data_IF_102343107837
#
_entry.id   IF_102343107837
#
_cell.length_a   1.000
_cell.length_b   1.000
_cell.length_c   1.000
_cell.angle_alpha   90.00
_cell.angle_beta   90.00
_cell.angle_gamma   90.00
#
_symmetry.space_group_name_H-M   'P 1'
#
loop_
_entity.id
_entity.type
_entity.pdbx_description
1 polymer ?
#
# COMPACT_ATOMS: atom_id res chain seq x y z
N UNK A 1 -23.85 -1.62 24.39
CA UNK A 1 -22.58 -1.64 25.86
C UNK A 1 -22.42 -3.03 26.28
N UNK A 2 -21.17 -3.56 27.02
CA UNK A 2 -20.62 -4.56 27.64
C UNK A 2 -20.74 -4.42 28.54
N UNK A 3 -21.57 -5.83 29.07
CA UNK A 3 -21.50 -5.67 30.81
C UNK A 3 -19.89 -5.25 31.35
N UNK A 4 -20.29 -4.33 32.62
CA UNK A 4 -18.61 -4.40 33.31
C UNK A 4 -17.86 -3.61 32.59
N UNK A 5 -17.97 -2.43 31.38
CA UNK A 5 -17.26 -1.54 31.09
C UNK A 5 -17.80 0.01 31.54
N UNK A 6 -16.84 1.01 31.54
CA UNK A 6 -17.51 2.35 32.26
C UNK A 6 -16.73 2.78 31.54
N UNK A 7 -17.92 3.76 31.12
CA UNK A 7 -17.49 4.90 30.00
C UNK A 7 -17.04 5.97 30.28
N UNK A 8 -17.07 6.45 31.71
CA UNK A 8 -15.44 7.21 32.43
C UNK A 8 -14.68 6.83 32.81
N UNK A 9 -14.02 5.16 32.53
CA UNK A 9 -12.90 4.61 32.91
C UNK A 9 -11.57 4.89 31.41
N UNK A 10 -12.62 4.55 30.40
CA UNK A 10 -12.64 5.02 28.90
C UNK A 10 -12.27 6.20 28.62
N UNK A 11 -12.91 6.91 28.98
CA UNK A 11 -13.06 8.79 28.55
C UNK A 11 -11.56 8.90 29.71
N UNK A 12 -10.85 8.13 30.98
CA UNK A 12 -10.21 8.84 31.28
C UNK A 12 -8.50 8.33 30.27
N UNK A 13 -8.60 6.98 29.98
CA UNK A 13 -7.84 6.69 30.05
C UNK A 13 -7.29 7.26 28.27
N UNK A 14 -8.04 7.66 27.47
CA UNK A 14 -8.54 8.28 26.28
C UNK A 14 -8.09 9.70 26.65
N UNK A 15 -8.59 10.33 27.23
CA UNK A 15 -8.41 11.96 28.52
C UNK A 15 -9.80 12.36 27.46
N UNK A 16 -10.77 12.48 27.06
CA UNK A 16 -12.21 12.43 26.54
C UNK A 16 -12.41 12.48 27.70
N UNK A 17 -13.60 13.79 27.74
CA UNK A 17 -14.92 14.69 28.61
C UNK A 17 -16.08 12.98 28.42
N UNK A 18 -16.09 12.67 29.69
CA UNK A 18 -17.26 11.44 30.00
C UNK A 18 -18.65 11.84 29.49
N UNK A 19 -18.73 13.21 29.48
CA UNK A 19 -20.56 13.17 29.11
C UNK A 19 -20.79 13.34 27.83
N UNK A 20 -19.29 13.66 26.86
CA UNK A 20 -19.39 13.67 25.48
C UNK A 20 -19.51 12.68 24.99
N UNK A 21 -18.56 12.04 25.76
CA UNK A 21 -18.11 10.26 25.25
C UNK A 21 -19.95 9.61 24.87
N UNK A 22 -20.57 9.87 26.67
CA UNK A 22 -21.66 9.14 26.96
C UNK A 22 -22.90 9.61 25.59
N UNK A 23 -22.34 10.42 25.31
CA UNK A 23 -24.11 11.21 24.47
C UNK A 23 -23.56 10.67 23.15
N UNK A 24 -22.30 10.30 22.60
CA UNK A 24 -21.37 9.71 21.13
C UNK A 24 -22.33 8.58 21.54
N UNK A 25 -22.10 7.51 22.38
CA UNK A 25 -22.58 6.21 22.22
C UNK A 25 -23.73 6.34 22.57
N UNK A 26 -24.05 6.90 22.57
CA UNK A 26 -26.20 6.82 23.00
C UNK A 26 -26.75 7.14 21.63
N UNK A 27 -26.28 8.29 20.77
CA UNK A 27 -26.56 8.74 19.29
C UNK A 27 -26.11 7.72 18.30
N UNK A 28 -24.94 6.97 18.49
CA UNK A 28 -24.57 5.71 17.70
C UNK A 28 -25.29 4.65 18.10
N UNK A 29 -25.86 3.80 19.19
CA UNK A 29 -26.19 2.96 19.26
C UNK A 29 -28.38 3.60 19.15
N UNK A 30 -28.64 4.31 18.73
CA UNK A 30 -29.86 5.03 18.25
C UNK A 30 -29.94 4.93 16.62
N UNK A 31 -28.69 5.32 16.59
CA UNK A 31 -28.95 4.42 14.93
C UNK A 31 -28.44 3.61 14.05
N UNK A 32 -27.92 2.72 15.15
CA UNK A 32 -27.22 1.50 14.82
C UNK A 32 -28.72 0.46 15.06
N UNK A 33 -29.78 0.78 15.43
CA UNK A 33 -31.03 0.51 16.49
C UNK A 33 -31.96 0.23 14.77
N UNK A 34 -31.75 0.99 13.65
CA UNK A 34 -32.50 1.41 12.57
C UNK A 34 -32.03 -0.29 11.35
N UNK A 35 -33.49 -0.94 11.32
CA UNK A 35 -32.47 -1.70 10.54
C UNK A 35 -32.34 -1.67 9.33
N UNK A 36 -32.56 -0.40 8.79
CA UNK A 36 -32.15 -0.56 6.97
C UNK A 36 -30.46 -0.23 6.87
N UNK A 37 -30.09 0.48 8.62
CA UNK A 37 -28.53 0.66 8.54
C UNK A 37 -27.61 -0.77 8.07
N UNK A 38 -28.47 -1.34 9.04
CA UNK A 38 -27.56 -2.92 9.00
C UNK A 38 -27.61 -3.80 8.06
N UNK A 39 -28.55 -3.67 6.94
CA UNK A 39 -28.41 -4.07 5.44
C UNK A 39 -27.36 -3.53 4.78
N UNK A 40 -26.89 -2.51 4.87
CA UNK A 40 -26.07 -0.96 4.13
C UNK A 40 -24.54 -1.44 4.41
N UNK A 41 -24.51 -1.99 5.48
CA UNK A 41 -23.07 -2.22 6.02
C UNK A 41 -22.77 -4.00 6.38
N UNK A 42 -23.51 -4.46 5.00
CA UNK A 42 -23.12 -5.87 4.95
C UNK A 42 -21.93 -5.91 4.07
N UNK A 43 -20.99 -5.67 4.25
CA UNK A 43 -19.73 -5.77 3.16
C UNK A 43 -20.19 -7.15 2.23
N UNK A 44 -20.43 -7.60 1.13
CA UNK A 44 -20.17 -8.87 0.16
C UNK A 44 -19.23 -9.32 0.60
N UNK A 45 -19.00 -10.62 1.02
CA UNK A 45 -17.27 -11.73 1.42
C UNK A 45 -17.08 -11.43 0.06
N UNK A 46 -15.88 -10.75 -0.10
CA UNK A 46 -14.98 -10.56 -1.47
C UNK A 46 -14.41 -12.28 -1.95
N UNK A 47 -14.75 -12.26 -3.11
CA UNK A 47 -14.57 -13.63 -4.00
C UNK A 47 -12.89 -13.51 -4.36
N UNK A 48 -11.90 -14.43 -4.09
CA UNK A 48 -11.06 -14.61 -4.19
C UNK A 48 -10.69 -14.88 -5.77
N UNK A 49 -10.29 -14.06 -6.82
CA UNK A 49 -10.28 -14.20 -8.19
C UNK A 49 -8.58 -14.85 -8.14
N UNK A 50 -8.55 -16.12 -8.93
CA UNK A 50 -7.00 -16.72 -9.11
C UNK A 50 -6.53 -16.09 -10.31
N UNK A 51 -5.40 -15.26 -10.25
CA UNK A 51 -4.81 -13.93 -10.97
C UNK A 51 -3.53 -15.08 -11.49
N UNK A 52 -3.73 -15.43 -12.88
CA UNK A 52 -2.32 -16.18 -13.59
C UNK A 52 -1.30 -15.31 -14.00
N UNK A 53 -0.39 -15.30 -12.72
CA UNK A 53 0.72 -14.48 -13.11
C UNK A 53 1.97 -15.03 -14.34
N UNK A 54 2.25 -14.45 -15.54
CA UNK A 54 3.30 -15.37 -16.67
C UNK A 54 4.03 -15.77 -16.28
N UNK A 55 5.03 -16.85 -16.71
CA UNK A 55 5.80 -17.08 -16.30
C UNK A 55 7.12 -16.14 -16.21
N UNK A 56 8.06 -16.38 -15.60
CA UNK A 56 8.82 -15.77 -15.45
C UNK A 56 9.52 -15.90 -16.60
N UNK A 57 10.48 -14.60 -17.55
CA UNK A 57 10.84 -14.65 -18.41
C UNK A 57 12.49 -15.26 -18.20
N UNK A 58 12.83 -16.26 -18.57
CA UNK A 58 14.36 -16.14 -18.24
C UNK A 58 15.27 -15.40 -18.66
N UNK A 59 14.46 -14.81 -20.00
CA UNK A 59 15.56 -13.54 -20.91
C UNK A 59 16.24 -12.50 -20.40
N UNK A 60 17.44 -13.03 -20.04
CA UNK A 60 18.57 -11.72 -19.81
C UNK A 60 18.58 -10.59 -20.23
N UNK A 61 17.49 -9.26 -19.21
CA UNK A 61 17.25 -8.15 -20.31
C UNK A 61 18.35 -7.63 -20.93
N UNK A 62 18.14 -6.42 -21.65
CA UNK A 62 19.27 -5.82 -21.79
C UNK A 62 19.72 -4.29 -20.76
N UNK A 63 20.73 -4.36 -20.82
CA UNK A 63 21.53 -3.38 -20.16
C UNK A 63 21.26 -2.04 -20.91
N UNK A 64 20.99 -0.95 -19.81
CA UNK A 64 20.96 0.68 -20.52
C UNK A 64 21.52 1.57 -19.57
N UNK A 65 22.47 2.51 -20.20
CA UNK A 65 23.20 2.93 -19.75
C UNK A 65 22.54 4.64 -20.83
N UNK A 66 22.62 5.83 -19.35
CA UNK A 66 21.96 6.36 -19.95
C UNK A 66 23.37 7.61 -19.19
N UNK A 67 24.01 8.38 -20.25
CA UNK A 67 24.84 9.30 -20.25
C UNK A 67 24.17 11.05 -20.19
N UNK A 68 24.32 11.93 -19.10
CA UNK A 68 24.11 13.13 -19.57
C UNK A 68 25.21 14.38 -19.23
N UNK A 69 25.39 15.13 -20.02
CA UNK A 69 26.21 16.33 -19.97
C UNK A 69 25.70 17.40 -20.41
N UNK A 70 25.17 18.28 -19.19
CA UNK A 70 24.33 19.41 -19.63
C UNK A 70 23.22 19.22 -20.39
N UNK A 71 22.68 19.29 -21.44
CA UNK A 71 21.56 19.08 -22.45
C UNK A 71 21.75 18.09 -23.48
N UNK A 72 22.41 17.56 -23.13
CA UNK A 72 22.79 16.06 -23.85
C UNK A 72 22.60 15.16 -22.66
N UNK A 73 21.69 14.06 -23.79
CA UNK A 73 21.29 12.92 -23.17
C UNK A 73 22.04 11.60 -24.35
N UNK A 74 22.54 10.74 -23.86
CA UNK A 74 22.65 9.34 -24.66
C UNK A 74 22.61 8.56 -24.17
N UNK A 75 21.56 7.49 -24.52
CA UNK A 75 21.35 6.42 -24.07
C UNK A 75 21.83 5.23 -24.68
N UNK A 76 22.35 4.48 -24.43
CA UNK A 76 23.47 3.09 -24.78
C UNK A 76 22.59 2.11 -24.27
N UNK A 77 22.11 0.77 -25.38
CA UNK A 77 21.01 -0.48 -24.60
C UNK A 77 22.59 -1.52 -25.27
N UNK A 78 22.53 -2.39 -24.54
CA UNK A 78 23.95 -3.40 -24.46
C UNK A 78 22.87 -4.64 -24.05
N UNK A 79 23.33 -5.91 -24.65
CA UNK A 79 22.19 -7.02 -24.89
C UNK A 79 22.77 -7.54 -23.32
N UNK A 80 22.28 -8.04 -22.33
CA UNK A 80 22.49 -8.84 -21.18
C UNK A 80 23.69 -9.85 -20.85
N UNK A 81 23.61 -10.85 -22.25
CA UNK A 81 24.48 -12.02 -22.66
C UNK A 81 25.85 -11.54 -22.72
N UNK A 82 26.03 -10.20 -22.90
CA UNK A 82 27.57 -9.53 -23.25
C UNK A 82 27.29 -8.40 -21.94
N UNK A 83 27.24 -8.94 -20.91
CA UNK A 83 27.30 -7.95 -19.47
C UNK A 83 28.96 -7.85 -19.14
N UNK A 84 30.16 -9.12 -19.64
CA UNK A 84 31.45 -8.92 -19.72
C UNK A 84 31.78 -7.38 -20.13
N UNK A 85 31.77 -7.79 -21.46
CA UNK A 85 32.09 -6.45 -22.38
C UNK A 85 31.52 -5.13 -22.06
N UNK A 86 30.44 -5.15 -22.00
CA UNK A 86 29.90 -3.77 -21.04
C UNK A 86 30.41 -3.31 -19.76
N UNK A 87 30.98 -4.06 -18.88
CA UNK A 87 31.74 -3.55 -18.10
C UNK A 87 33.53 -3.11 -18.16
N UNK A 88 33.94 -4.26 -19.30
CA UNK A 88 35.01 -3.42 -19.61
C UNK A 88 35.04 -2.39 -20.43
N UNK A 89 34.42 -2.06 -21.19
CA UNK A 89 33.82 -0.82 -21.93
C UNK A 89 33.71 0.60 -20.87
N UNK A 90 33.12 0.39 -19.63
CA UNK A 90 32.79 1.02 -18.59
C UNK A 90 34.24 1.56 -18.03
N UNK A 91 34.82 0.43 -17.77
CA UNK A 91 36.30 0.68 -17.26
C UNK A 91 36.53 1.14 -17.49
N UNK A 92 37.21 1.60 -19.04
CA UNK A 92 37.78 2.17 -20.14
C UNK A 92 36.97 3.63 -20.55
N UNK A 93 35.79 3.98 -20.19
CA UNK A 93 35.67 5.16 -20.09
C UNK A 93 35.45 6.18 -19.08
N UNK A 94 35.30 5.52 -17.60
CA UNK A 94 35.33 5.75 -16.17
C UNK A 94 36.91 6.24 -15.70
N UNK A 95 37.56 6.58 -16.58
CA UNK A 95 39.18 6.45 -16.43
C UNK A 95 39.17 7.99 -16.90
#
# INVERSE_FOLDING_TARGET
MQPGVSIAAIALHHRLNANLLRRWVAEQEAKNGAPEDRELMRVPQGEFIPLRIGEPTTAVPDIQIEVRRGATTISLRWPGSAAAQCAQWLQGWLR
#
